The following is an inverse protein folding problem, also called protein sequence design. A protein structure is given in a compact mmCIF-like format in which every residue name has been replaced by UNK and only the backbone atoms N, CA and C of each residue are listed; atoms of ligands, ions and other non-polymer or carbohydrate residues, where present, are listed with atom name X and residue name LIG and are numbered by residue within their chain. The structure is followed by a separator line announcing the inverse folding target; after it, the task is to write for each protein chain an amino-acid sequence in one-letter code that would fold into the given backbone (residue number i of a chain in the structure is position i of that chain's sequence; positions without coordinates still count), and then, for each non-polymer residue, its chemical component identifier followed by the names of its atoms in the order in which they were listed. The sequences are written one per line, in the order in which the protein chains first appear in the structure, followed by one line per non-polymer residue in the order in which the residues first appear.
data_IF_288173805987
#
_entry.id   IF_288173805987
#
_cell.length_a   1.000
_cell.length_b   1.000
_cell.length_c   1.000
_cell.angle_alpha   90.00
_cell.angle_beta   90.00
_cell.angle_gamma   90.00
#
_symmetry.space_group_name_H-M   'P 1'
#
loop_
_entity.id
_entity.type
_entity.pdbx_description
1 polymer ?
#
# COMPACT_ATOMS: atom_id res chain seq x y z
N UNK A 1 -20.48 22.10 52.31
CA UNK A 1 -19.08 21.37 52.06
C UNK A 1 -19.37 20.46 51.08
N UNK A 2 -18.93 21.65 49.88
CA UNK A 2 -19.15 21.06 48.22
C UNK A 2 -17.94 22.53 47.64
N UNK A 3 -17.04 22.32 46.91
CA UNK A 3 -16.17 22.76 45.50
C UNK A 3 -14.91 22.88 45.73
N UNK A 4 -14.81 21.69 46.01
CA UNK A 4 -12.78 21.96 45.85
C UNK A 4 -12.15 20.98 44.78
N UNK A 5 -12.71 20.33 44.27
CA UNK A 5 -12.88 19.65 43.09
C UNK A 5 -12.19 19.69 41.66
N UNK A 6 -13.23 20.83 41.43
CA UNK A 6 -13.07 21.03 39.95
C UNK A 6 -11.78 21.82 39.08
N UNK A 7 -10.92 22.46 40.55
CA UNK A 7 -9.85 23.50 39.57
C UNK A 7 -8.48 22.94 39.20
N UNK A 8 -8.09 21.56 39.63
CA UNK A 8 -7.00 20.86 39.20
C UNK A 8 -6.74 20.25 37.59
N UNK A 9 -7.75 20.54 36.77
CA UNK A 9 -7.91 19.97 35.47
C UNK A 9 -7.47 21.05 34.48
N UNK A 10 -6.79 22.26 34.80
CA UNK A 10 -7.03 23.21 33.86
C UNK A 10 -4.92 23.62 33.28
N UNK A 11 -4.27 22.81 34.05
CA UNK A 11 -3.12 23.04 33.67
C UNK A 11 -2.04 21.55 33.53
N UNK A 12 -2.08 21.93 32.67
CA UNK A 12 -0.83 21.08 31.24
C UNK A 12 -0.90 21.08 29.68
N UNK A 13 -1.17 22.29 29.08
CA UNK A 13 -0.62 22.58 28.02
C UNK A 13 0.56 23.18 27.87
N UNK A 14 1.94 22.55 28.65
CA UNK A 14 2.88 23.48 28.23
C UNK A 14 3.12 23.08 26.88
N UNK A 15 3.14 24.56 25.91
CA UNK A 15 3.89 24.51 24.58
C UNK A 15 4.86 23.91 24.36
N UNK A 16 4.87 22.95 23.92
CA UNK A 16 6.31 22.66 23.19
C UNK A 16 6.86 23.41 22.02
N UNK A 17 8.17 23.99 22.91
CA UNK A 17 9.16 25.18 22.01
C UNK A 17 9.28 24.98 20.71
N UNK A 18 9.32 25.55 19.37
CA UNK A 18 9.32 25.58 18.42
C UNK A 18 10.69 24.83 17.89
N UNK A 19 11.74 24.72 18.38
CA UNK A 19 13.10 24.62 18.67
C UNK A 19 12.91 23.12 19.09
N UNK A 20 12.09 22.63 19.88
CA UNK A 20 11.74 20.89 20.37
C UNK A 20 10.95 20.29 19.07
N UNK A 21 9.95 20.80 18.68
CA UNK A 21 9.12 20.23 17.01
C UNK A 21 10.05 20.32 16.73
N UNK A 22 11.09 21.17 15.75
CA UNK A 22 11.81 21.37 15.06
C UNK A 22 13.30 20.19 14.91
N UNK A 23 13.94 20.13 16.24
CA UNK A 23 14.50 18.87 16.71
C UNK A 23 13.75 17.46 16.71
N UNK A 24 12.82 17.45 17.14
CA UNK A 24 11.67 15.73 16.94
C UNK A 24 11.56 16.09 15.18
N UNK A 25 11.47 16.56 15.01
CA UNK A 25 11.07 16.70 13.19
C UNK A 25 12.56 16.25 12.49
N UNK A 26 13.71 16.71 12.74
CA UNK A 26 14.87 16.49 12.38
C UNK A 26 15.33 14.54 12.85
N UNK A 27 15.07 15.00 14.07
CA UNK A 27 15.08 13.41 14.62
C UNK A 27 14.51 12.41 13.76
N UNK A 28 13.05 12.57 14.00
CA UNK A 28 12.54 11.45 13.29
C UNK A 28 13.12 11.16 11.90
N UNK A 29 13.29 11.97 10.77
CA UNK A 29 13.41 11.59 9.28
C UNK A 29 15.33 11.22 9.37
N UNK A 30 15.55 11.48 10.57
CA UNK A 30 17.16 11.25 10.78
C UNK A 30 17.28 9.56 11.06
N UNK A 31 16.63 9.22 11.54
CA UNK A 31 16.76 8.23 12.56
C UNK A 31 15.25 7.06 12.18
N UNK A 32 15.28 6.32 11.11
CA UNK A 32 14.22 5.34 10.42
C UNK A 32 13.39 4.31 11.47
N UNK A 33 14.38 4.65 12.94
CA UNK A 33 13.47 3.66 13.96
C UNK A 33 12.92 4.52 14.34
N UNK A 34 12.88 5.85 14.49
CA UNK A 34 12.30 6.82 16.16
C UNK A 34 10.93 7.36 15.45
N UNK A 35 10.40 7.01 14.59
CA UNK A 35 9.22 7.42 14.57
C UNK A 35 7.98 6.05 14.35
N UNK A 36 8.28 5.11 13.79
CA UNK A 36 7.71 4.07 14.14
C UNK A 36 7.73 3.88 15.78
N UNK A 37 9.01 3.57 16.55
CA UNK A 37 8.66 4.10 18.00
C UNK A 37 7.93 4.66 18.82
N UNK A 38 8.11 6.17 18.53
CA UNK A 38 7.55 6.85 18.93
C UNK A 38 5.45 6.76 18.98
N UNK A 39 5.68 6.07 17.74
CA UNK A 39 3.75 6.61 17.21
C UNK A 39 3.60 4.50 18.28
N UNK A 40 4.42 3.70 18.07
CA UNK A 40 3.97 2.78 19.05
C UNK A 40 4.13 2.75 20.55
N UNK A 41 4.74 3.83 20.91
CA UNK A 41 4.87 4.26 22.25
C UNK A 41 3.63 4.92 22.62
N UNK A 42 3.22 5.84 21.82
CA UNK A 42 2.09 6.54 21.98
C UNK A 42 0.98 5.42 22.27
N UNK A 43 0.45 4.43 21.03
CA UNK A 43 -0.46 3.61 21.27
C UNK A 43 -0.58 2.66 23.08
N UNK A 44 1.15 2.39 23.11
CA UNK A 44 1.26 1.92 24.32
C UNK A 44 0.65 2.56 25.97
N UNK A 45 0.68 3.95 25.95
CA UNK A 45 0.03 5.18 27.00
C UNK A 45 -1.19 5.30 26.96
N UNK A 46 -1.90 5.61 25.37
CA UNK A 46 -3.20 6.21 25.88
C UNK A 46 -4.28 5.01 24.75
N UNK A 47 -3.84 4.42 24.57
CA UNK A 47 -4.46 2.67 23.64
C UNK A 47 -4.61 3.16 22.30
N UNK A 48 -5.10 2.25 21.24
CA UNK A 48 -4.96 2.43 19.53
C UNK A 48 -6.05 2.96 19.43
N UNK A 49 -7.63 3.00 20.18
CA UNK A 49 -8.66 3.70 20.21
C UNK A 49 -8.61 5.20 20.10
N UNK A 50 -8.05 5.81 21.27
CA UNK A 50 -8.12 6.89 21.45
C UNK A 50 -6.88 7.65 20.31
N UNK A 51 -5.82 6.83 20.00
CA UNK A 51 -5.02 7.57 19.22
C UNK A 51 -5.42 7.61 17.88
N UNK A 52 -6.33 6.52 17.54
CA UNK A 52 -7.75 6.01 15.88
C UNK A 52 -8.52 7.51 15.92
N UNK A 53 -8.89 8.04 17.23
CA UNK A 53 -9.90 8.93 17.58
C UNK A 53 -8.97 10.50 17.31
N UNK A 54 -7.99 10.67 18.14
CA UNK A 54 -7.02 11.32 17.49
C UNK A 54 -6.68 11.86 15.67
N UNK A 55 -6.25 10.50 15.08
CA UNK A 55 -5.83 10.83 13.93
C UNK A 55 -7.32 10.83 13.35
N UNK A 56 -8.69 10.24 13.42
CA UNK A 56 -9.26 11.23 12.45
C UNK A 56 -9.97 12.39 13.03
N UNK A 57 -9.63 13.00 13.59
CA UNK A 57 -10.06 14.14 13.56
C UNK A 57 -9.18 15.12 12.91
N UNK A 58 -7.47 14.92 13.35
CA UNK A 58 -6.74 15.64 12.19
C UNK A 58 -6.96 15.07 11.17
N UNK A 59 -6.65 13.96 10.34
CA UNK A 59 -7.06 13.47 9.13
C UNK A 59 -8.14 14.13 8.56
N UNK A 60 -9.53 14.52 9.40
CA UNK A 60 -10.73 15.11 9.18
C UNK A 60 -10.02 16.41 8.66
N UNK A 61 -9.87 17.01 9.96
CA UNK A 61 -9.37 18.63 9.20
C UNK A 61 -8.63 19.04 7.94
N UNK A 62 -7.37 18.05 8.01
CA UNK A 62 -6.67 17.80 7.09
C UNK A 62 -7.52 17.66 5.55
N UNK A 63 -8.28 16.72 5.77
CA UNK A 63 -9.63 16.58 4.05
C UNK A 63 -10.03 17.35 3.78
N UNK A 64 -10.84 18.28 5.01
CA UNK A 64 -11.29 19.43 4.71
C UNK A 64 -10.82 20.18 4.13
N UNK A 65 -9.59 20.82 4.65
CA UNK A 65 -8.81 21.74 3.94
C UNK A 65 -8.10 21.35 2.40
N UNK A 66 -7.96 20.15 2.65
CA UNK A 66 -7.91 19.34 1.14
C UNK A 66 -8.59 19.52 -0.05
N UNK A 67 -9.50 18.99 0.64
CA UNK A 67 -11.06 19.36 -0.28
C UNK A 67 -11.78 21.10 -0.77
N UNK A 68 -11.43 21.75 0.23
CA UNK A 68 -11.64 23.19 -0.19
C UNK A 68 -10.39 23.59 -1.42
N UNK A 69 -9.02 23.75 -0.82
CA UNK A 69 -7.67 24.55 -1.74
C UNK A 69 -7.55 23.42 -2.58
N UNK A 70 -8.03 22.61 -2.80
CA UNK A 70 -7.58 21.38 -4.16
C UNK A 70 -8.90 21.24 -4.77
N UNK A 71 -10.55 21.72 -4.47
CA UNK A 71 -11.19 21.30 -5.57
C UNK A 71 -11.51 21.55 -6.66
N UNK A 72 -10.71 22.09 -7.76
CA UNK A 72 -10.30 22.34 -8.86
C UNK A 72 -8.74 21.64 -9.18
N UNK A 73 -8.93 20.82 -8.64
CA UNK A 73 -7.24 19.65 -9.03
C UNK A 73 -7.91 19.14 -10.13
N UNK A 74 -7.15 19.06 -11.50
CA UNK A 74 -7.33 18.19 -12.26
C UNK A 74 -6.70 16.39 -11.75
N UNK A 75 -7.74 15.27 -12.15
CA UNK A 75 -6.95 13.89 -11.82
C UNK A 75 -6.21 13.90 -13.23
N UNK A 76 -4.48 13.01 -12.57
CA UNK A 76 -3.70 12.90 -12.47
C UNK A 76 -3.60 11.95 -13.38
N UNK A 77 -3.29 11.62 -14.96
CA UNK A 77 -2.89 10.29 -16.01
C UNK A 77 -1.53 9.93 -15.21
N UNK A 78 -1.18 9.15 -14.49
CA UNK A 78 0.00 8.46 -13.99
C UNK A 78 0.92 7.83 -15.35
N UNK A 79 0.05 7.61 -15.94
CA UNK A 79 1.22 6.98 -17.19
C UNK A 79 -0.25 7.27 -18.62
N UNK A 80 0.80 7.53 -20.19
CA UNK A 80 -0.07 7.26 -21.53
C UNK A 80 -0.59 5.88 -21.69
N UNK A 81 -1.83 5.93 -22.05
CA UNK A 81 -2.55 4.94 -22.39
C UNK A 81 -1.89 4.91 -24.11
N UNK A 82 -1.54 3.81 -24.99
CA UNK A 82 -0.92 3.51 -26.08
C UNK A 82 -2.62 3.67 -26.72
N UNK A 83 -2.33 4.51 -27.93
CA UNK A 83 -3.74 4.25 -28.78
C UNK A 83 -3.78 2.84 -29.35
N UNK A 84 -5.47 2.55 -28.90
CA UNK A 84 -5.63 1.44 -29.43
C UNK A 84 -5.32 1.00 -31.08
N UNK A 85 -4.02 0.11 -30.76
CA UNK A 85 -3.57 -0.13 -32.41
C UNK A 85 -4.45 -0.83 -32.96
N UNK A 86 -5.36 -0.16 -34.05
CA UNK A 86 -6.13 -0.97 -34.88
C UNK A 86 -5.31 -2.19 -35.43
N UNK A 87 -5.25 -3.05 -34.68
CA UNK A 87 -4.71 -4.51 -35.24
C UNK A 87 -5.51 -4.87 -36.77
N UNK A 88 -4.78 -4.80 -37.76
CA UNK A 88 -5.16 -4.92 -39.16
C UNK A 88 -6.10 -6.24 -39.27
N UNK A 89 -7.36 -6.49 -39.45
CA UNK A 89 -8.68 -7.28 -39.37
C UNK A 89 -7.48 -9.10 -39.34
N UNK A 90 -7.31 -9.59 -39.33
CA UNK A 90 -6.71 -10.65 -39.31
C UNK A 90 -7.12 -11.25 -40.44
N UNK A 91 -5.99 -11.29 -41.95
CA UNK A 91 -6.11 -12.13 -42.99
C UNK A 91 -5.74 -13.60 -42.19
N UNK A 92 -6.89 -13.99 -42.67
CA UNK A 92 -7.46 -15.08 -42.49
C UNK A 92 -6.21 -16.42 -42.64
N UNK A 93 -5.68 -16.44 -41.49
CA UNK A 93 -4.47 -17.37 -41.61
C UNK A 93 -5.59 -18.85 -40.70
N UNK A 94 -5.21 -19.86 -41.70
CA UNK A 94 -6.09 -20.83 -40.89
C UNK A 94 -5.35 -21.77 -39.81
N UNK A 95 -4.35 -21.13 -39.02
CA UNK A 95 -3.79 -22.13 -37.62
C UNK A 95 -4.55 -21.41 -36.62
N UNK A 96 -5.30 -21.95 -35.91
CA UNK A 96 -5.59 -21.42 -34.71
C UNK A 96 -5.09 -20.60 -33.55
N UNK A 97 -5.21 -19.28 -34.11
CA UNK A 97 -4.68 -18.25 -33.02
C UNK A 97 -5.45 -18.92 -31.59
N UNK A 98 -4.47 -19.20 -30.47
CA UNK A 98 -4.57 -19.57 -29.48
C UNK A 98 -4.87 -18.17 -28.81
N UNK A 99 -6.37 -17.86 -28.15
CA UNK A 99 -6.13 -16.58 -27.96
C UNK A 99 -5.21 -15.96 -26.49
N UNK A 100 -4.97 -15.16 -26.23
CA UNK A 100 -3.97 -14.75 -25.30
C UNK A 100 -4.83 -14.82 -24.02
N UNK A 101 -3.96 -15.88 -22.99
CA UNK A 101 -4.66 -16.59 -22.12
C UNK A 101 -5.48 -15.34 -20.89
N UNK A 102 -4.40 -14.55 -21.17
CA UNK A 102 -4.64 -13.65 -20.04
C UNK A 102 -4.61 -12.14 -20.95
N UNK A 103 -6.19 -11.56 -20.96
CA UNK A 103 -6.33 -9.83 -20.99
C UNK A 103 -7.25 -9.31 -20.53
N UNK A 104 -6.99 -8.55 -19.24
CA UNK A 104 -8.36 -8.14 -18.92
C UNK A 104 -9.32 -7.15 -19.23
N UNK A 105 -10.59 -7.21 -19.57
CA UNK A 105 -11.34 -6.40 -20.09
C UNK A 105 -11.30 -5.05 -19.19
N UNK A 106 -11.65 -3.88 -20.03
CA UNK A 106 -11.24 -2.91 -19.57
C UNK A 106 -12.66 -2.25 -18.73
N UNK A 107 -12.14 -1.93 -17.35
CA UNK A 107 -13.06 -1.11 -16.59
C UNK A 107 -13.80 -0.03 -16.75
N UNK A 108 -12.88 1.05 -17.78
CA UNK A 108 -13.48 2.50 -18.12
C UNK A 108 -13.45 3.28 -16.53
N UNK A 109 -13.50 4.10 -16.44
CA UNK A 109 -13.81 5.12 -15.42
C UNK A 109 -14.42 4.36 -14.07
N UNK A 110 -14.89 4.78 -13.28
CA UNK A 110 -15.05 4.69 -12.03
C UNK A 110 -16.53 5.79 -11.91
N UNK A 111 -15.92 7.03 -12.22
CA UNK A 111 -16.38 8.49 -11.88
C UNK A 111 -15.82 9.34 -13.01
N UNK A 112 -16.71 9.62 -14.06
CA UNK A 112 -16.58 10.41 -15.06
C UNK A 112 -16.08 11.83 -14.51
N UNK A 113 -16.52 12.18 -13.41
CA UNK A 113 -16.30 13.47 -12.79
C UNK A 113 -14.59 13.81 -12.17
N UNK A 114 -14.37 12.89 -11.88
CA UNK A 114 -13.04 12.52 -11.39
C UNK A 114 -11.92 11.52 -12.61
N UNK A 115 -12.53 11.01 -13.42
CA UNK A 115 -11.60 10.53 -14.42
C UNK A 115 -10.12 11.81 -15.21
N UNK A 116 -9.33 10.47 -14.77
CA UNK A 116 -8.22 10.97 -16.01
C UNK A 116 -8.15 10.19 -17.47
N UNK A 117 -7.54 10.54 -18.69
CA UNK A 117 -7.80 10.26 -20.06
C UNK A 117 -7.16 8.73 -19.82
N UNK A 118 -8.00 7.78 -20.13
CA UNK A 118 -7.69 6.17 -19.79
C UNK A 118 -7.43 5.55 -18.74
N UNK A 119 -8.13 6.29 -17.23
CA UNK A 119 -8.61 5.33 -16.52
C UNK A 119 -9.54 4.20 -16.78
N UNK A 120 -9.62 3.30 -16.03
CA UNK A 120 -9.76 1.59 -15.89
C UNK A 120 -9.57 1.36 -17.64
N UNK A 121 -8.59 1.54 -18.47
CA UNK A 121 -7.90 0.91 -19.55
C UNK A 121 -6.62 0.20 -19.24
N UNK A 122 -6.55 -1.23 -19.05
CA UNK A 122 -5.53 -2.06 -19.62
C UNK A 122 -4.40 -1.69 -19.89
N UNK A 123 -3.32 -1.27 -20.20
CA UNK A 123 -1.83 -1.55 -20.42
C UNK A 123 -1.47 -2.29 -20.00
N UNK A 124 -0.68 -3.13 -20.86
CA UNK A 124 0.32 -4.32 -21.45
C UNK A 124 1.65 -3.64 -20.74
N UNK A 125 2.14 -4.43 -19.27
CA UNK A 125 3.66 -4.54 -19.07
C UNK A 125 3.98 -5.58 -19.42
N UNK A 126 5.43 -5.40 -20.05
CA UNK A 126 6.03 -6.43 -21.19
C UNK A 126 7.40 -6.17 -20.21
N UNK A 127 7.51 -7.24 -19.08
CA UNK A 127 9.13 -7.68 -18.71
C UNK A 127 9.77 -8.73 -19.74
N UNK A 128 11.19 -8.48 -19.38
CA UNK A 128 12.03 -9.50 -20.69
C UNK A 128 11.50 -10.90 -20.17
N UNK A 129 11.17 -11.01 -18.36
CA UNK A 129 11.27 -12.61 -18.23
C UNK A 129 9.74 -13.22 -18.79
N UNK A 130 8.78 -12.23 -19.68
CA UNK A 130 7.54 -12.72 -19.91
C UNK A 130 7.21 -12.71 -21.71
N UNK A 131 8.33 -14.36 -22.29
CA UNK A 131 8.84 -14.20 -23.17
C UNK A 131 7.55 -14.50 -24.06
N UNK A 132 6.48 -15.42 -23.51
CA UNK A 132 4.98 -15.97 -24.56
C UNK A 132 3.81 -14.69 -24.34
N UNK A 133 4.53 -13.23 -24.07
CA UNK A 133 3.32 -12.10 -24.15
C UNK A 133 3.62 -11.72 -22.70
N UNK A 134 2.57 -10.75 -22.95
CA UNK A 134 2.04 -10.02 -21.21
C UNK A 134 1.68 -10.78 -20.19
N UNK A 135 2.57 -10.87 -19.37
CA UNK A 135 1.96 -11.38 -18.03
C UNK A 135 1.55 -10.88 -17.08
N UNK A 136 1.71 -9.14 -17.45
CA UNK A 136 1.09 -7.82 -16.11
C UNK A 136 0.43 -7.15 -17.27
N UNK A 137 -0.93 -6.62 -16.68
CA UNK A 137 -1.41 -5.55 -17.27
C UNK A 137 -1.60 -4.39 -15.94
N UNK A 138 -1.47 -3.19 -16.64
CA UNK A 138 -2.05 -2.39 -14.92
C UNK A 138 -3.27 -1.49 -15.97
N UNK A 139 -3.77 -0.98 -14.47
CA UNK A 139 -5.20 0.19 -15.18
C UNK A 139 -4.59 1.06 -13.75
N UNK A 140 -5.34 2.30 -14.08
CA UNK A 140 -5.41 3.64 -13.14
C UNK A 140 -7.06 3.98 -12.73
N UNK A 141 -7.21 4.14 -11.86
CA UNK A 141 -8.37 4.83 -11.07
C UNK A 141 -8.58 5.62 -10.12
N UNK A 142 -9.24 6.57 -10.84
CA UNK A 142 -9.57 7.52 -9.95
C UNK A 142 -11.32 7.14 -8.96
N UNK A 143 -11.09 6.70 -7.26
CA UNK A 143 -12.52 5.90 -7.52
C UNK A 143 -13.13 7.64 -6.28
N UNK A 144 -12.36 7.81 -6.03
CA UNK A 144 -13.34 9.23 -5.12
C UNK A 144 -14.15 10.74 -5.82
N UNK A 145 -15.13 10.79 -5.91
CA UNK A 145 -16.12 11.79 -6.96
C UNK A 145 -15.54 13.08 -5.97
N UNK A 146 -14.98 13.20 -5.06
CA UNK A 146 -14.44 14.76 -4.52
C UNK A 146 -13.28 14.94 -4.59
N UNK A 147 -12.42 13.40 -4.40
CA UNK A 147 -10.93 13.98 -4.26
C UNK A 147 -10.58 13.46 -5.53
N UNK A 148 -9.80 14.41 -6.80
CA UNK A 148 -9.53 14.06 -7.67
C UNK A 148 -7.99 13.23 -7.68
N UNK A 149 -7.48 13.52 -6.38
CA UNK A 149 -5.82 13.22 -6.37
C UNK A 149 -6.07 11.66 -5.63
N UNK A 150 -7.27 11.37 -5.46
CA UNK A 150 -7.26 9.69 -5.24
C UNK A 150 -7.35 8.97 -6.14
N UNK A 151 -6.02 8.28 -5.74
CA UNK A 151 -5.71 6.98 -7.62
C UNK A 151 -5.83 5.91 -6.61
N UNK A 152 -5.98 5.16 -7.44
CA UNK A 152 -5.56 3.15 -7.53
C UNK A 152 -5.01 2.93 -8.84
N UNK A 153 -3.56 2.27 -8.60
CA UNK A 153 -2.84 1.46 -9.53
C UNK A 153 -3.36 0.02 -9.02
N UNK A 154 -3.73 -0.49 -10.19
CA UNK A 154 -4.08 -1.90 -10.02
C UNK A 154 -3.22 -2.59 -11.21
N UNK A 155 -2.60 -3.43 -10.50
CA UNK A 155 -1.63 -4.57 -11.55
C UNK A 155 -2.67 -6.20 -11.52
N UNK A 156 -3.31 -6.71 -12.72
CA UNK A 156 -3.41 -7.55 -13.19
C UNK A 156 -2.11 -8.57 -13.20
N UNK A 157 -1.96 -9.68 -12.52
CA UNK A 157 -0.98 -10.59 -12.82
C UNK A 157 -1.18 -11.84 -13.64
N UNK A 158 -0.76 -12.37 -14.33
CA UNK A 158 -1.17 -14.21 -15.14
C UNK A 158 -0.83 -15.01 -14.05
N UNK A 159 -1.30 -15.63 -13.69
CA UNK A 159 -0.77 -16.54 -12.47
C UNK A 159 -0.87 -17.99 -13.11
N UNK A 160 -0.84 -18.22 -14.69
CA UNK A 160 -0.86 -19.40 -15.30
C UNK A 160 0.39 -19.24 -16.41
N UNK A 161 1.36 -17.57 -15.95
CA UNK A 161 2.48 -17.86 -16.19
C UNK A 161 3.33 -17.01 -15.11
N UNK A 162 3.17 -17.22 -14.07
CA UNK A 162 3.56 -16.45 -13.03
C UNK A 162 3.99 -17.49 -11.77
N UNK A 163 4.67 -16.39 -10.92
CA UNK A 163 4.95 -17.38 -9.04
C UNK A 163 4.92 -16.59 -8.92
N UNK A 164 4.52 -16.69 -7.47
CA UNK A 164 4.07 -16.07 -6.11
C UNK A 164 5.05 -16.31 -4.96
N UNK A 165 6.88 -15.96 -5.14
CA UNK A 165 7.42 -16.26 -3.75
C UNK A 165 7.57 -15.24 -3.19
N UNK A 166 6.66 -15.81 -1.57
CA UNK A 166 6.97 -15.04 -0.34
C UNK A 166 8.22 -14.72 0.31
N UNK A 167 8.97 -13.32 0.43
CA UNK A 167 9.90 -13.11 1.33
C UNK A 167 10.27 -12.82 2.69
N UNK A 168 10.53 -13.15 3.83
CA UNK A 168 10.26 -12.90 5.30
C UNK A 168 10.92 -11.18 5.02
N UNK A 169 10.22 -10.56 5.80
CA UNK A 169 11.17 -9.41 6.27
C UNK A 169 11.85 -9.32 7.13
N UNK A 170 13.04 -8.59 7.22
CA UNK A 170 14.15 -8.36 8.27
C UNK A 170 13.51 -8.65 9.91
N UNK A 171 12.21 -7.93 10.40
CA UNK A 171 11.95 -7.56 11.79
C UNK A 171 10.65 -8.25 11.58
N UNK A 172 10.13 -7.41 10.96
CA UNK A 172 8.79 -7.91 11.26
C UNK A 172 8.09 -8.87 10.28
N UNK A 173 6.69 -9.54 10.68
CA UNK A 173 6.17 -10.33 11.73
C UNK A 173 7.63 -10.83 12.86
N UNK A 174 7.14 -10.68 13.78
CA UNK A 174 8.26 -11.43 14.87
C UNK A 174 8.20 -12.54 14.56
N UNK A 175 8.98 -13.54 14.70
CA UNK A 175 9.02 -14.95 14.35
C UNK A 175 8.90 -15.63 16.04
N UNK A 176 7.61 -16.09 16.32
CA UNK A 176 7.26 -16.83 17.62
C UNK A 176 7.75 -17.82 17.86
N UNK A 177 7.26 -19.14 16.69
CA UNK A 177 7.72 -20.54 16.74
C UNK A 177 9.64 -20.62 16.93
N UNK A 178 9.97 -22.03 17.17
CA UNK A 178 11.29 -22.29 17.43
C UNK A 178 11.84 -22.32 16.12
N UNK A 179 11.27 -22.77 15.29
CA UNK A 179 11.76 -23.33 13.80
C UNK A 179 12.21 -21.87 13.47
N UNK A 180 11.46 -21.09 13.52
CA UNK A 180 11.04 -19.76 12.31
C UNK A 180 12.59 -18.76 13.12
N UNK A 181 12.84 -18.73 14.12
CA UNK A 181 13.57 -17.75 14.56
C UNK A 181 14.85 -17.77 14.56
N UNK A 182 15.61 -18.91 14.26
CA UNK A 182 16.78 -19.42 13.80
C UNK A 182 16.56 -19.15 11.71
N UNK A 183 15.71 -18.56 11.47
CA UNK A 183 15.80 -18.12 9.66
C UNK A 183 16.50 -16.94 9.53
N UNK A 184 17.82 -16.86 8.65
CA UNK A 184 17.73 -15.94 8.02
C UNK A 184 16.76 -15.17 7.38
N UNK A 185 16.59 -13.77 7.66
CA UNK A 185 15.75 -13.18 7.15
C UNK A 185 16.21 -12.01 6.54
N UNK A 186 16.78 -11.82 5.46
CA UNK A 186 17.10 -10.72 4.64
C UNK A 186 16.45 -9.20 4.49
N UNK A 187 15.21 -10.23 3.62
CA UNK A 187 14.14 -9.02 3.17
C UNK A 187 14.57 -8.37 2.21
N UNK A 188 15.36 -9.30 1.47
CA UNK A 188 15.98 -9.20 0.29
C UNK A 188 15.17 -10.24 -0.78
N UNK A 189 15.13 -10.12 -2.50
CA UNK A 189 14.80 -11.44 -3.49
C UNK A 189 16.01 -11.92 -3.30
N UNK A 190 15.82 -13.18 -3.36
CA UNK A 190 16.77 -14.16 -3.24
C UNK A 190 17.79 -14.02 -4.45
N UNK A 191 18.92 -14.29 -4.71
CA UNK A 191 19.82 -14.02 -6.14
C UNK A 191 19.31 -14.99 -7.29
N UNK A 192 18.89 -16.29 -6.64
CA UNK A 192 18.19 -17.00 -7.62
C UNK A 192 17.45 -17.00 -8.59
N UNK A 193 16.67 -15.60 -7.80
CA UNK A 193 15.20 -15.14 -8.35
C UNK A 193 15.69 -13.81 -9.38
N UNK A 194 16.26 -13.41 -9.29
CA UNK A 194 16.58 -11.67 -9.46
C UNK A 194 16.70 -11.62 -11.29
N UNK A 195 17.00 -12.86 -12.11
CA UNK A 195 16.84 -12.80 -13.76
C UNK A 195 15.51 -12.73 -14.01
N UNK A 196 14.45 -13.76 -13.11
CA UNK A 196 13.32 -13.98 -13.84
C UNK A 196 11.75 -12.88 -12.29
N UNK A 197 12.81 -12.47 -11.70
CA UNK A 197 11.71 -11.20 -10.71
C UNK A 197 10.96 -10.52 -12.18
N UNK A 198 9.72 -10.01 -11.80
CA UNK A 198 8.87 -9.37 -12.51
C UNK A 198 8.62 -7.85 -11.93
N UNK A 199 7.88 -8.29 -10.53
CA UNK A 199 7.61 -7.60 -9.83
C UNK A 199 8.08 -7.80 -7.50
N UNK A 200 8.00 -6.71 -7.54
CA UNK A 200 7.97 -7.06 -6.13
C UNK A 200 7.35 -5.92 -5.05
N UNK A 201 6.61 -6.15 -4.21
CA UNK A 201 5.55 -5.36 -3.48
C UNK A 201 5.67 -5.35 -1.90
N UNK A 202 5.19 -4.52 -1.18
CA UNK A 202 5.20 -4.96 0.50
C UNK A 202 3.65 -5.72 0.75
N UNK A 203 3.66 -6.70 1.60
CA UNK A 203 2.98 -7.55 2.35
C UNK A 203 2.52 -7.76 3.23
N UNK A 204 2.22 -8.29 3.84
CA UNK A 204 1.55 -8.60 5.18
C UNK A 204 1.97 -7.59 6.08
N UNK A 205 1.36 -7.97 7.62
CA UNK A 205 1.66 -6.92 8.86
C UNK A 205 2.23 -7.01 10.00
N UNK A 206 2.81 -6.00 10.62
CA UNK A 206 3.68 -6.47 11.16
C UNK A 206 2.77 -6.98 12.90
N UNK A 207 3.22 -7.57 13.63
CA UNK A 207 3.10 -8.53 14.78
C UNK A 207 1.80 -7.63 15.50
N UNK A 208 2.54 -6.02 16.42
CA UNK A 208 1.19 -5.24 16.44
C UNK A 208 -0.01 -4.99 16.08
N UNK A 209 0.47 -4.86 14.38
CA UNK A 209 -1.28 -5.11 14.06
C UNK A 209 -1.58 -6.55 14.27
N UNK A 210 -2.17 -7.16 15.47
CA UNK A 210 -3.40 -7.93 15.72
C UNK A 210 -2.79 -9.23 15.51
N UNK A 211 -1.36 -9.57 15.11
CA UNK A 211 -0.79 -10.59 14.68
C UNK A 211 -0.99 -11.90 14.12
N UNK A 212 -1.89 -11.36 13.07
CA UNK A 212 -2.61 -11.85 11.69
C UNK A 212 -1.54 -13.10 11.07
N UNK A 213 -0.85 -13.48 11.74
CA UNK A 213 -0.07 -14.32 11.09
C UNK A 213 1.01 -14.43 9.69
N UNK A 214 1.59 -15.65 9.63
CA UNK A 214 2.64 -15.77 8.58
C UNK A 214 3.66 -16.76 8.24
N UNK A 215 3.09 -17.46 7.09
CA UNK A 215 3.82 -18.92 7.00
C UNK A 215 4.09 -18.83 5.54
N UNK A 216 5.84 -19.00 5.38
CA UNK A 216 6.14 -19.37 3.89
C UNK A 216 6.96 -20.85 3.87
N UNK A 217 6.42 -21.42 2.37
CA UNK A 217 6.67 -23.07 2.90
C UNK A 217 6.66 -23.99 3.59
N UNK A 218 5.68 -23.61 4.53
CA UNK A 218 5.16 -24.93 5.20
C UNK A 218 5.83 -24.15 6.61
N UNK A 219 6.30 -23.29 6.84
CA UNK A 219 7.22 -22.81 7.92
C UNK A 219 6.44 -21.52 8.56
N UNK A 220 5.71 -21.69 9.51
CA UNK A 220 5.01 -20.91 10.42
C UNK A 220 5.94 -19.78 11.47
N UNK A 221 5.98 -18.32 10.61
CA UNK A 221 6.71 -17.74 11.56
C UNK A 221 6.08 -16.86 12.71
N UNK A 222 4.61 -16.61 12.62
CA UNK A 222 3.86 -16.25 13.22
C UNK A 222 2.40 -17.64 13.27
N UNK A 223 1.56 -17.79 14.35
CA UNK A 223 0.48 -18.24 13.98
C UNK A 223 -0.47 -17.22 14.37
N UNK A 224 -1.68 -16.81 13.36
CA UNK A 224 -3.15 -16.25 13.16
C UNK A 224 -3.50 -16.10 14.47
N UNK A 225 -3.52 -15.05 15.03
CA UNK A 225 -4.58 -14.91 16.13
C UNK A 225 -6.34 -14.25 15.71
N UNK A 226 -7.00 -14.73 16.33
CA UNK A 226 -8.32 -13.81 16.34
C UNK A 226 -8.11 -12.73 16.50
N UNK A 227 -9.01 -12.29 15.48
CA UNK A 227 -8.90 -10.40 15.45
C UNK A 227 -9.91 -10.23 16.56
N UNK A 228 -9.82 -9.34 17.45
CA UNK A 228 -11.19 -8.87 18.89
C UNK A 228 -10.48 -8.61 19.98
#
# INVERSE_FOLDING_TARGET
MTSTRRRKAVLLCVGIPPVLVIALWVAIHRVSWLGPALADGARAIVGPSAVATAQDVAYGIEDRWNRFWRSDQAPQPYWDVPPAVSLPAPSASSAPSLPPRFLPANVGPMNAKTAAPGDGTWVPIDPPSCSAGPCLFKTLLHPDPIRAWTTVAIVAVDVASTRLHLVAGVQEPKATTKEAKDVQRPGLVPEQDRTALIAAFNGGFKTEHGALGMQIDGLTFLPPQRWG
#
